data_IF_670015675825
#
_entry.id   IF_670015675825
#
_cell.length_a   1.000
_cell.length_b   1.000
_cell.length_c   1.000
_cell.angle_alpha   90.00
_cell.angle_beta   90.00
_cell.angle_gamma   90.00
#
_symmetry.space_group_name_H-M   'P 1'
#
loop_
_entity.id
_entity.type
_entity.pdbx_description
1 polymer ?
#
# COMPACT_ATOMS: atom_id res chain seq x y z
N UNK A 1 -17.19 -18.29 -8.92
CA UNK A 1 -15.81 -17.69 -9.29
C UNK A 1 -15.40 -16.33 -9.46
N UNK A 2 -14.00 -16.28 -8.34
CA UNK A 2 -14.07 -14.31 -8.42
C UNK A 2 -12.66 -14.56 -9.46
N UNK A 3 -12.12 -13.52 -9.78
CA UNK A 3 -10.86 -12.97 -10.82
C UNK A 3 -10.84 -11.78 -10.66
N UNK A 4 -10.05 -11.73 -9.78
CA UNK A 4 -9.32 -10.26 -9.65
C UNK A 4 -8.32 -10.01 -9.85
N UNK A 5 -7.69 -8.72 -10.47
CA UNK A 5 -6.18 -8.35 -11.28
C UNK A 5 -6.20 -7.00 -9.71
N UNK A 6 -4.76 -7.47 -9.32
CA UNK A 6 -4.38 -6.03 -8.12
C UNK A 6 -3.09 -5.56 -8.93
N UNK A 7 -3.28 -4.46 -8.55
CA UNK A 7 -1.83 -3.42 -9.15
C UNK A 7 -1.31 -2.60 -7.57
N UNK A 8 -0.10 -2.60 -7.63
CA UNK A 8 0.16 -1.24 -6.89
C UNK A 8 1.88 -0.62 -7.70
N UNK A 9 2.05 0.80 -7.70
CA UNK A 9 3.16 1.35 -8.35
C UNK A 9 3.30 2.36 -7.34
N UNK A 10 2.45 2.33 -6.41
CA UNK A 10 2.63 3.46 -4.88
C UNK A 10 4.35 4.23 -4.38
N UNK A 11 4.62 2.74 -4.16
CA UNK A 11 6.28 2.62 -3.72
C UNK A 11 7.36 2.27 -4.51
N UNK A 12 8.50 2.15 -4.12
CA UNK A 12 9.57 1.74 -4.78
C UNK A 12 9.80 0.78 -5.47
N UNK A 13 8.35 -0.08 -5.62
CA UNK A 13 8.05 -1.30 -6.28
C UNK A 13 7.02 -1.21 -7.49
N UNK A 14 7.31 -2.16 -8.65
CA UNK A 14 6.16 -2.25 -9.15
C UNK A 14 5.45 -3.54 -8.87
N UNK A 15 4.24 -3.90 -8.45
CA UNK A 15 3.60 -4.83 -8.57
C UNK A 15 2.65 -5.29 -9.30
N UNK A 16 2.12 -6.23 -9.34
CA UNK A 16 0.94 -7.48 -10.23
C UNK A 16 0.73 -8.62 -9.79
N UNK A 17 -0.69 -8.86 -9.07
CA UNK A 17 -1.11 -10.04 -8.73
C UNK A 17 -2.16 -10.51 -9.55
N UNK A 18 -2.66 -11.85 -9.89
CA UNK A 18 -3.97 -12.31 -10.54
C UNK A 18 -4.31 -13.12 -9.24
N UNK A 19 -5.32 -13.09 -8.84
CA UNK A 19 -6.11 -14.34 -8.43
C UNK A 19 -7.56 -14.80 -9.21
N UNK A 20 -7.86 -16.19 -9.52
CA UNK A 20 -9.26 -16.70 -10.02
C UNK A 20 -8.85 -17.64 -9.03
N UNK A 21 -10.19 -17.25 -8.48
CA UNK A 21 -10.94 -18.24 -7.33
C UNK A 21 -10.32 -18.08 -5.79
N UNK A 22 -9.83 -19.37 -5.14
CA UNK A 22 -9.51 -19.67 -4.33
C UNK A 22 -8.03 -20.63 -4.50
N UNK A 23 -7.57 -20.37 -5.74
CA UNK A 23 -6.38 -20.50 -5.99
C UNK A 23 -4.85 -19.78 -5.78
N UNK A 24 -3.86 -20.08 -5.91
CA UNK A 24 -2.55 -19.40 -5.12
C UNK A 24 -2.61 -18.00 -6.19
N UNK A 25 -2.38 -16.80 -5.93
CA UNK A 25 -2.40 -15.54 -6.47
C UNK A 25 -1.07 -16.28 -7.53
N UNK A 26 -0.95 -15.88 -8.69
CA UNK A 26 0.30 -15.48 -9.91
C UNK A 26 0.70 -14.09 -8.74
N UNK A 27 1.60 -14.02 -9.49
CA UNK A 27 2.20 -12.79 -8.67
C UNK A 27 3.59 -12.37 -9.33
N UNK A 28 3.72 -11.03 -9.45
CA UNK A 28 5.35 -10.26 -10.19
C UNK A 28 5.74 -8.93 -9.47
N UNK A 29 6.61 -8.88 -8.68
CA UNK A 29 7.13 -7.91 -7.62
C UNK A 29 8.77 -7.94 -8.20
N UNK A 30 8.49 -6.78 -8.21
CA UNK A 30 10.13 -6.07 -8.03
C UNK A 30 10.38 -4.57 -7.75
N UNK A 31 11.46 -4.69 -6.82
CA UNK A 31 11.96 -3.11 -6.71
C UNK A 31 12.61 -2.33 -7.81
N UNK A 32 11.82 -1.12 -8.28
CA UNK A 32 12.48 -0.52 -9.52
C UNK A 32 12.55 1.09 -8.70
N UNK A 33 13.78 1.44 -9.32
CA UNK A 33 14.46 2.82 -9.05
C UNK A 33 13.62 4.40 -9.80
N UNK A 34 13.12 3.48 -11.08
CA UNK A 34 12.61 3.90 -12.06
C UNK A 34 12.05 2.91 -13.21
N UNK A 35 11.16 3.03 -14.32
CA UNK A 35 10.88 1.93 -15.00
C UNK A 35 9.00 0.74 -15.02
N UNK A 36 8.32 1.16 -13.77
CA UNK A 36 7.86 0.94 -13.28
C UNK A 36 6.51 1.04 -14.42
N UNK A 37 6.81 2.36 -15.19
CA UNK A 37 5.73 1.90 -16.31
C UNK A 37 6.22 0.97 -17.68
N UNK A 38 7.43 0.69 -17.68
CA UNK A 38 7.70 -0.03 -19.13
C UNK A 38 7.22 -1.53 -18.22
N UNK A 39 7.41 -1.95 -16.99
CA UNK A 39 6.88 -3.45 -16.54
C UNK A 39 5.56 -3.47 -16.41
N UNK A 40 4.75 -2.56 -15.92
CA UNK A 40 3.45 -3.02 -15.59
C UNK A 40 2.25 -3.48 -16.52
N UNK A 41 2.37 -2.64 -18.09
CA UNK A 41 1.19 -4.07 -18.48
C UNK A 41 2.00 -4.88 -19.52
N UNK A 42 3.22 -5.28 -19.69
CA UNK A 42 3.73 -6.68 -19.69
C UNK A 42 3.49 -6.98 -18.84
N UNK A 43 3.30 -7.33 -17.49
CA UNK A 43 3.39 -7.53 -16.30
C UNK A 43 1.56 -8.47 -16.65
N UNK A 44 1.02 -7.28 -16.39
CA UNK A 44 -0.51 -8.13 -16.72
C UNK A 44 -0.66 -9.00 -17.90
N UNK A 45 -0.51 -8.52 -19.09
CA UNK A 45 -0.13 -9.21 -20.23
C UNK A 45 0.64 -10.83 -19.92
N UNK A 46 1.61 -10.85 -19.12
CA UNK A 46 2.11 -12.14 -18.84
C UNK A 46 1.04 -12.92 -17.90
N UNK A 47 0.54 -12.41 -16.50
CA UNK A 47 -0.27 -13.11 -15.76
C UNK A 47 -1.45 -13.61 -16.79
N UNK A 48 -2.18 -12.60 -17.07
CA UNK A 48 -3.63 -13.33 -18.07
C UNK A 48 -3.21 -14.31 -19.03
N UNK A 49 -2.04 -13.85 -19.94
CA UNK A 49 -1.51 -15.25 -21.12
C UNK A 49 -1.25 -16.76 -20.14
N UNK A 50 -0.54 -16.26 -18.78
CA UNK A 50 -0.11 -17.61 -17.98
C UNK A 50 -1.23 -18.46 -17.72
N UNK A 51 -2.62 -17.42 -17.30
CA UNK A 51 -3.25 -18.02 -16.82
C UNK A 51 -4.42 -18.43 -17.66
N UNK A 52 -4.25 -18.33 -19.05
CA UNK A 52 -5.18 -18.35 -20.79
C UNK A 52 -6.25 -17.55 -19.92
N UNK A 53 -6.56 -16.93 -19.43
CA UNK A 53 -7.55 -15.64 -19.79
C UNK A 53 -7.67 -14.20 -19.86
N UNK A 54 -8.58 -13.95 -20.81
CA UNK A 54 -8.65 -12.57 -21.35
C UNK A 54 -8.98 -11.38 -20.34
N UNK A 55 -8.47 -10.38 -20.20
CA UNK A 55 -9.03 -9.10 -19.46
C UNK A 55 -10.42 -8.77 -18.93
N UNK A 56 -11.17 -8.89 -20.10
CA UNK A 56 -12.81 -8.91 -20.51
C UNK A 56 -13.37 -9.50 -19.29
N UNK A 57 -12.84 -11.42 -18.65
CA UNK A 57 -13.16 -11.84 -18.15
C UNK A 57 -12.79 -12.15 -16.41
N UNK A 58 -12.17 -10.86 -16.31
CA UNK A 58 -11.72 -10.90 -14.75
C UNK A 58 -13.43 -10.13 -14.11
N UNK A 59 -13.32 -9.63 -13.10
CA UNK A 59 -14.75 -9.53 -12.20
C UNK A 59 -14.26 -8.04 -11.85
N UNK A 60 -13.06 -7.90 -11.47
CA UNK A 60 -12.94 -6.46 -10.81
C UNK A 60 -10.95 -6.52 -10.95
N UNK A 61 -11.25 -4.88 -10.69
CA UNK A 61 -9.86 -4.60 -10.96
C UNK A 61 -9.39 -3.73 -9.41
N UNK A 62 -8.45 -4.48 -8.76
CA UNK A 62 -7.88 -3.50 -7.53
C UNK A 62 -6.46 -3.25 -7.90
N UNK A 63 -6.36 -1.83 -6.87
CA UNK A 63 -5.75 -0.98 -7.13
C UNK A 63 -5.06 -0.18 -5.65
N UNK A 64 -3.70 0.36 -5.64
CA UNK A 64 -3.24 1.06 -4.39
C UNK A 64 -3.74 2.31 -5.05
N UNK A 65 -4.17 2.62 -4.12
CA UNK A 65 -4.16 4.69 -4.29
C UNK A 65 -3.77 5.58 -3.78
N UNK A 66 -2.56 4.83 -2.82
CA UNK A 66 -1.55 6.00 -1.75
C UNK A 66 -2.07 5.70 -0.65
N UNK A 67 -1.67 6.61 0.37
CA UNK A 67 -0.70 7.09 0.17
C UNK A 67 1.09 6.55 -0.54
N UNK A 68 1.53 7.33 -1.27
CA UNK A 68 2.21 7.38 -1.77
C UNK A 68 3.33 8.03 -2.04
N UNK A 69 4.24 7.70 -3.32
CA UNK A 69 5.06 8.37 -4.10
C UNK A 69 4.14 8.64 -5.38
N UNK A 70 4.18 9.97 -5.73
CA UNK A 70 3.22 10.95 -6.60
C UNK A 70 2.96 10.29 -7.64
N UNK A 71 4.04 9.96 -8.75
CA UNK A 71 4.09 10.00 -9.82
C UNK A 71 3.73 8.26 -10.09
N UNK A 72 4.53 7.18 -8.85
CA UNK A 72 3.48 5.80 -8.96
C UNK A 72 2.41 5.68 -9.01
N UNK A 73 1.63 6.13 -7.54
CA UNK A 73 0.25 6.03 -7.96
C UNK A 73 -0.28 6.53 -9.11
N UNK A 74 -0.05 8.00 -9.21
CA UNK A 74 -0.81 8.14 -11.15
C UNK A 74 -0.42 7.10 -11.93
N UNK A 75 0.56 6.73 -12.07
CA UNK A 75 0.88 5.56 -13.21
C UNK A 75 -0.19 4.43 -12.88
N UNK A 76 -0.12 4.11 -11.65
CA UNK A 76 -1.20 3.00 -11.51
C UNK A 76 -2.66 3.31 -11.70
N UNK A 77 -3.53 4.42 -11.64
CA UNK A 77 -4.57 4.72 -11.51
C UNK A 77 -4.77 5.38 -13.05
N UNK A 78 -3.70 5.80 -13.85
CA UNK A 78 -4.32 5.62 -15.14
C UNK A 78 -3.78 4.69 -15.63
N UNK A 79 -3.19 3.35 -15.49
CA UNK A 79 -2.83 2.38 -15.97
C UNK A 79 -4.60 2.08 -15.89
N UNK A 80 -5.11 1.83 -14.33
CA UNK A 80 -6.50 0.94 -14.22
C UNK A 80 -7.51 1.61 -14.80
N UNK A 81 -7.43 3.07 -14.91
CA UNK A 81 -8.76 4.25 -16.06
C UNK A 81 -8.30 3.08 -17.37
N UNK A 82 -7.49 3.27 -17.81
CA UNK A 82 -7.81 2.57 -19.32
C UNK A 82 -8.04 1.28 -19.18
N UNK A 83 -7.59 0.27 -18.32
CA UNK A 83 -8.04 -1.18 -18.70
C UNK A 83 -9.62 -0.91 -18.31
N UNK A 84 -10.14 -0.25 -17.32
CA UNK A 84 -11.20 -0.55 -16.74
C UNK A 84 -12.44 -0.02 -17.84
N UNK A 85 -12.25 1.24 -18.39
CA UNK A 85 -13.07 1.49 -19.35
C UNK A 85 -12.73 1.47 -20.59
N UNK A 86 -11.98 0.36 -20.74
CA UNK A 86 -11.86 -0.84 -22.02
C UNK A 86 -12.68 -1.75 -22.24
N UNK A 87 -12.91 -2.34 -20.60
CA UNK A 87 -13.54 -3.59 -20.43
C UNK A 87 -15.17 -3.56 -19.10
N UNK A 88 -15.56 -2.05 -19.13
CA UNK A 88 -16.14 -1.71 -18.16
C UNK A 88 -16.41 -2.40 -16.98
N UNK A 89 -14.80 -3.10 -16.27
CA UNK A 89 -14.66 -3.61 -15.56
C UNK A 89 -14.81 -2.72 -13.84
N UNK A 90 -15.48 -2.87 -12.79
CA UNK A 90 -15.89 -2.20 -11.31
C UNK A 90 -13.92 -2.19 -11.44
N UNK A 91 -13.74 -1.62 -9.94
CA UNK A 91 -12.62 -1.06 -9.67
C UNK A 91 -12.92 -0.77 -7.75
N UNK A 92 -11.82 -1.54 -7.31
CA UNK A 92 -11.32 -1.80 -6.29
C UNK A 92 -9.95 -1.19 -5.50
N UNK A 93 -10.39 0.27 -5.08
CA UNK A 93 -9.35 1.30 -3.92
C UNK A 93 -9.01 0.47 -3.04
N UNK A 94 -7.56 0.23 -2.75
CA UNK A 94 -7.02 -0.11 -1.15
C UNK A 94 -5.77 1.15 -1.10
N UNK A 95 -6.01 1.09 0.34
CA UNK A 95 -5.10 2.29 1.03
C UNK A 95 -3.81 1.67 0.63
N UNK A 96 -2.57 2.14 0.30
CA UNK A 96 -1.34 1.25 0.53
C UNK A 96 -0.89 1.33 1.66
N UNK A 97 -1.09 1.62 2.88
CA UNK A 97 -0.97 1.15 4.18
C UNK A 97 -1.88 -0.05 4.66
N UNK A 98 -3.04 -0.05 4.67
CA UNK A 98 -3.93 -1.46 4.69
C UNK A 98 -3.27 -2.29 3.75
N UNK A 99 -2.89 -2.04 2.97
CA UNK A 99 -2.06 -3.18 1.85
C UNK A 99 -0.69 -4.22 2.40
N UNK A 100 0.33 -2.97 3.28
CA UNK A 100 1.33 -3.54 3.98
C UNK A 100 0.74 -3.97 4.80
N UNK A 101 -0.33 -3.31 5.88
CA UNK A 101 -0.60 -4.22 7.14
C UNK A 101 -1.55 -5.48 6.68
N UNK A 102 -2.34 -5.83 5.38
CA UNK A 102 -2.42 -6.83 5.24
C UNK A 102 -1.24 -8.22 5.14
N UNK A 103 -0.04 -7.83 4.51
CA UNK A 103 0.92 -8.54 4.15
C UNK A 103 1.68 -8.79 5.22
N UNK A 104 2.06 -7.46 6.41
CA UNK A 104 2.72 -7.51 7.92
C UNK A 104 2.24 -8.38 8.28
N UNK A 105 0.93 -9.14 8.61
CA UNK A 105 0.11 -9.93 9.16
C UNK A 105 0.90 -11.57 9.13
N UNK A 106 1.64 -11.69 8.19
CA UNK A 106 2.26 -13.05 7.62
C UNK A 106 3.01 -13.27 7.33
N UNK A 107 3.68 -12.20 7.92
CA UNK A 107 5.42 -11.95 8.45
C UNK A 107 5.56 -13.00 9.12
N UNK A 108 6.85 -13.58 9.15
CA UNK A 108 7.00 -15.08 10.17
C UNK A 108 7.52 -13.84 11.70
N UNK A 109 8.31 -12.93 11.48
CA UNK A 109 8.57 -12.25 12.34
C UNK A 109 7.94 -11.07 12.87
N UNK A 110 6.43 -10.55 12.78
CA UNK A 110 5.68 -10.13 12.62
C UNK A 110 4.40 -11.31 13.69
N UNK A 111 4.17 -12.59 13.05
CA UNK A 111 3.67 -13.79 13.82
C UNK A 111 4.50 -14.02 15.30
N UNK A 112 5.60 -14.36 15.09
CA UNK A 112 6.13 -14.54 16.12
C UNK A 112 6.20 -13.46 17.05
N UNK A 113 6.52 -12.19 17.23
CA UNK A 113 5.63 -11.41 17.98
C UNK A 113 4.71 -11.23 18.37
N UNK A 114 3.26 -11.33 17.56
CA UNK A 114 1.75 -11.87 17.92
C UNK A 114 1.22 -10.50 18.25
N UNK A 115 2.13 -9.22 17.75
CA UNK A 115 1.59 -7.85 18.68
C UNK A 115 -0.19 -7.82 18.70
N UNK A 116 -0.27 -6.94 19.42
CA UNK A 116 -2.13 -6.67 19.16
C UNK A 116 -2.33 -5.47 18.29
N UNK A 117 -1.51 -4.64 19.00
CA UNK A 117 -1.02 -2.99 18.10
C UNK A 117 0.11 -2.57 17.66
N UNK A 118 -0.02 -2.32 16.47
CA UNK A 118 1.19 -1.85 15.35
C UNK A 118 0.57 -1.10 14.47
N UNK A 119 2.39 -0.60 13.80
CA UNK A 119 2.27 0.59 13.13
C UNK A 119 2.79 0.43 11.63
N UNK A 120 2.27 1.21 10.59
CA UNK A 120 2.88 0.99 9.52
C UNK A 120 2.85 2.71 9.62
N UNK A 121 4.08 2.94 9.23
CA UNK A 121 4.61 4.13 8.91
C UNK A 121 5.82 3.52 7.37
N UNK A 122 5.71 5.07 6.50
CA UNK A 122 6.11 4.90 5.37
C UNK A 122 6.50 6.80 5.05
N UNK A 123 7.70 6.41 4.47
CA UNK A 123 8.46 7.81 3.94
C UNK A 123 7.47 8.58 3.22
N UNK A 124 7.23 9.89 3.63
CA UNK A 124 6.03 10.77 2.42
C UNK A 124 6.96 12.34 2.42
N UNK A 125 8.90 11.81 2.05
CA UNK A 125 9.14 12.96 2.01
C UNK A 125 9.46 13.71 2.35
N UNK A 126 9.71 14.91 2.41
CA UNK A 126 9.90 16.37 3.22
C UNK A 126 10.06 16.24 4.52
N UNK A 127 10.89 15.51 4.87
CA UNK A 127 10.60 15.14 6.97
C UNK A 127 9.33 15.17 7.45
N UNK A 128 8.82 14.07 6.59
CA UNK A 128 7.36 13.73 6.72
C UNK A 128 6.92 12.10 6.51
N UNK A 129 5.81 11.97 7.64
CA UNK A 129 5.80 10.33 7.86
C UNK A 129 3.96 10.29 7.25
N UNK A 130 4.19 9.03 6.29
CA UNK A 130 2.40 8.70 6.06
C UNK A 130 2.12 7.56 7.18
N UNK A 131 1.32 7.69 8.22
CA UNK A 131 1.42 6.61 9.27
C UNK A 131 -0.23 6.41 9.37
N UNK A 132 -0.36 5.21 10.13
CA UNK A 132 -1.48 4.77 10.76
C UNK A 132 -1.33 3.44 11.46
N UNK A 133 -2.11 3.77 12.76
CA UNK A 133 -2.25 2.46 13.74
C UNK A 133 -3.30 1.41 13.60
N UNK A 134 -3.16 0.02 13.77
CA UNK A 134 -3.71 -1.05 13.67
C UNK A 134 -3.80 -1.78 14.75
N UNK A 135 -4.61 -2.34 14.38
CA UNK A 135 -5.12 -3.51 15.49
C UNK A 135 -5.28 -4.80 14.80
N UNK A 136 -4.90 -5.88 15.26
CA UNK A 136 -4.72 -7.29 15.17
C UNK A 136 -6.30 -8.02 15.15
N UNK A 137 -6.62 -8.93 14.25
CA UNK A 137 -8.24 -9.19 14.48
C UNK A 137 -7.67 -11.18 14.46
N UNK A 138 -9.08 -12.08 15.36
CA UNK A 138 -8.30 -13.33 15.56
C UNK A 138 -8.69 -14.07 14.45
N UNK A 139 -9.22 -13.72 13.35
CA UNK A 139 -9.94 -14.40 12.10
C UNK A 139 -10.21 -13.22 10.95
N UNK A 140 -9.04 -12.19 10.47
CA UNK A 140 -9.44 -11.21 9.34
C UNK A 140 -7.95 -10.41 9.32
N UNK A 141 -7.98 -9.35 8.45
CA UNK A 141 -7.24 -8.16 8.19
C UNK A 141 -7.10 -7.55 9.45
N UNK A 142 -6.14 -6.97 9.83
CA UNK A 142 -5.73 -5.96 10.68
C UNK A 142 -7.25 -4.83 10.42
N UNK A 143 -7.51 -4.36 11.63
CA UNK A 143 -7.98 -3.12 11.00
C UNK A 143 -7.30 -1.78 11.78
N UNK A 144 -7.69 -0.79 11.08
CA UNK A 144 -7.19 0.42 11.05
C UNK A 144 -7.86 1.05 11.92
N UNK A 145 -6.75 1.59 12.68
CA UNK A 145 -7.47 2.78 13.99
C UNK A 145 -7.42 4.16 13.47
N UNK A 146 -8.59 4.59 13.16
CA UNK A 146 -8.55 6.47 13.42
C UNK A 146 -7.95 6.38 11.15
N UNK A 147 -8.00 7.50 10.83
CA UNK A 147 -7.44 7.47 9.40
C UNK A 147 -5.75 7.66 9.63
N UNK A 148 -5.62 7.54 7.99
CA UNK A 148 -3.73 7.89 7.62
C UNK A 148 -3.92 9.38 7.68
N UNK A 149 -2.70 9.60 9.04
CA UNK A 149 -2.23 10.95 9.41
C UNK A 149 -0.95 11.27 8.27
N UNK A 150 -0.81 12.29 8.30
CA UNK A 150 1.01 12.74 7.52
C UNK A 150 1.55 13.96 8.76
N UNK A 151 2.39 13.59 9.15
CA UNK A 151 3.38 14.22 10.07
C UNK A 151 4.68 14.19 10.36
N UNK A 152 5.37 14.67 10.99
CA UNK A 152 7.02 14.93 11.32
C UNK A 152 7.27 13.53 12.09
N UNK A 153 8.45 12.79 12.34
CA UNK A 153 8.40 11.74 12.48
C UNK A 153 8.41 12.09 14.15
N UNK A 154 8.81 12.70 14.81
CA UNK A 154 9.03 12.51 15.74
C UNK A 154 7.66 13.02 16.67
N UNK A 155 6.75 13.33 16.05
CA UNK A 155 5.34 13.82 16.28
C UNK A 155 4.34 12.34 16.59
N UNK A 156 4.55 11.47 16.07
CA UNK A 156 4.07 10.08 15.98
C UNK A 156 4.29 9.45 17.77
N UNK A 157 3.00 9.09 17.85
CA UNK A 157 2.61 8.56 19.15
C UNK A 157 2.67 6.81 19.20
N UNK A 158 3.41 5.90 19.70
CA UNK A 158 4.04 4.92 20.10
C UNK A 158 3.09 4.50 21.04
N UNK A 159 2.83 4.87 22.10
CA UNK A 159 2.14 4.34 23.27
C UNK A 159 0.99 2.95 23.04
N UNK A 160 1.35 2.02 23.42
CA UNK A 160 1.07 0.59 23.11
C UNK A 160 1.31 0.14 21.68
N UNK A 161 2.48 0.82 21.08
CA UNK A 161 2.58 -0.69 19.88
C UNK A 161 3.35 -0.69 20.47
N UNK A 162 3.71 -2.47 19.77
CA UNK A 162 4.26 -3.63 20.02
C UNK A 162 4.95 -3.51 18.60
N UNK A 163 4.43 -3.63 17.26
CA UNK A 163 5.57 -3.92 16.07
C UNK A 163 5.35 -2.45 15.49
N UNK A 164 6.34 -2.64 14.73
CA UNK A 164 6.74 -0.89 14.05
C UNK A 164 7.46 -1.69 12.22
N UNK A 165 6.59 -1.21 10.90
CA UNK A 165 6.44 -1.67 9.82
C UNK A 165 6.90 -0.37 9.41
N UNK A 166 7.42 -0.56 8.24
CA UNK A 166 7.70 0.10 6.86
C UNK A 166 8.49 1.40 7.18
N UNK A 167 8.85 1.81 5.42
CA UNK A 167 9.96 2.33 4.99
C UNK A 167 10.60 3.77 6.27
N UNK A 168 9.62 4.50 6.76
CA UNK A 168 10.17 5.59 7.63
C UNK A 168 10.96 5.20 8.87
N UNK A 169 11.30 3.76 9.11
CA UNK A 169 12.05 3.21 9.91
C UNK A 169 13.57 3.47 9.51
N UNK A 170 13.83 2.96 8.15
CA UNK A 170 15.17 3.58 7.37
C UNK A 170 15.60 4.69 7.51
N UNK A 171 14.34 5.62 6.91
CA UNK A 171 14.76 7.08 6.28
C UNK A 171 15.09 7.42 7.69
N UNK A 172 14.69 7.29 8.91
CA UNK A 172 14.07 8.66 10.18
C UNK A 172 14.38 8.06 11.47
N UNK A 173 15.14 6.83 11.33
CA UNK A 173 15.49 5.77 12.35
C UNK A 173 15.56 6.18 13.99
N UNK A 174 16.43 7.15 14.58
CA UNK A 174 15.79 7.24 16.30
C UNK A 174 14.69 8.49 16.26
N UNK A 175 14.59 9.68 15.34
CA UNK A 175 13.78 10.52 14.98
C UNK A 175 12.11 9.75 15.69
N UNK A 176 12.14 8.95 14.29
CA UNK A 176 10.75 7.88 14.53
C UNK A 176 10.23 7.75 15.90
N UNK A 177 11.31 7.28 17.03
CA UNK A 177 11.14 6.04 17.96
C UNK A 177 11.19 7.35 19.16
N UNK A 178 11.23 8.72 18.95
CA UNK A 178 12.11 9.98 20.26
C UNK A 178 10.96 10.26 20.99
N UNK A 179 9.61 10.14 20.94
CA UNK A 179 8.80 10.03 22.11
C UNK A 179 8.41 8.80 22.29
N UNK A 180 8.82 7.70 21.56
CA UNK A 180 8.50 6.26 22.46
C UNK A 180 8.60 5.85 23.63
N UNK A 181 8.13 5.48 24.38
CA UNK A 181 8.82 5.27 26.22
C UNK A 181 9.07 3.41 25.72
N UNK A 182 8.78 3.11 25.09
CA UNK A 182 9.19 2.20 24.59
C UNK A 182 10.40 1.07 23.64
N UNK A 183 10.93 0.50 24.26
CA UNK A 183 12.79 -0.08 23.50
C UNK A 183 11.92 -0.76 22.78
N UNK A 184 12.16 -1.19 21.08
CA UNK A 184 12.00 -1.89 20.35
C UNK A 184 13.26 -2.65 19.72
N UNK A 185 12.88 -4.53 19.97
CA UNK A 185 13.58 -4.95 19.63
C UNK A 185 14.05 -4.86 17.70
N UNK A 186 14.75 -5.51 17.59
CA UNK A 186 14.95 -5.92 15.91
C UNK A 186 13.83 -6.82 15.22
N UNK A 187 13.51 -7.31 16.06
CA UNK A 187 12.67 -8.71 16.15
C UNK A 187 10.97 -7.68 15.83
N UNK A 188 10.98 -7.11 16.25
CA UNK A 188 9.67 -6.14 16.57
C UNK A 188 9.51 -5.20 15.19
N UNK A 189 10.37 -5.06 14.08
CA UNK A 189 10.66 -3.85 13.73
C UNK A 189 10.39 -4.92 12.48
N UNK A 190 9.87 -4.03 11.28
CA UNK A 190 10.42 -4.35 9.47
C UNK A 190 10.38 -3.17 8.49
N UNK A 191 11.81 -2.64 8.53
CA UNK A 191 12.23 -1.90 7.57
C UNK A 191 11.30 -1.61 6.13
N UNK A 192 11.96 -2.87 6.03
CA UNK A 192 11.63 -3.77 4.55
C UNK A 192 10.50 -3.60 3.18
N UNK A 193 9.80 -3.44 4.35
CA UNK A 193 7.99 -4.12 3.62
C UNK A 193 7.74 -2.98 3.29
N UNK A 194 7.03 -3.22 2.10
CA UNK A 194 6.29 -2.54 1.13
C UNK A 194 5.04 -2.60 0.75
N UNK A 195 4.34 -1.77 -0.01
CA UNK A 195 3.49 -2.27 -0.68
C UNK A 195 3.92 -2.88 -1.79
N UNK A 196 2.56 -4.36 -1.72
CA UNK A 196 2.42 -5.41 -2.68
C UNK A 196 1.20 -5.48 -3.19
N UNK A 197 1.01 -5.97 -3.97
CA UNK A 197 -0.08 -6.27 -5.44
C UNK A 197 -0.76 -7.09 -4.02
N UNK A 198 0.05 -8.35 -3.66
CA UNK A 198 -0.64 -9.28 -2.50
C UNK A 198 -1.51 -8.51 -1.56
N UNK A 199 -0.82 -7.57 -0.27
CA UNK A 199 -1.41 -6.86 0.24
C UNK A 199 -3.24 -5.98 -0.27
N UNK A 200 -2.83 -5.43 -1.72
CA UNK A 200 -3.92 -4.97 -2.36
C UNK A 200 -4.83 -6.24 -2.74
N UNK A 201 -4.43 -6.89 -3.17
CA UNK A 201 -5.41 -7.97 -3.11
C UNK A 201 -6.31 -8.83 -2.17
N UNK A 202 -5.49 -8.63 -0.97
CA UNK A 202 -6.60 -9.16 0.17
C UNK A 202 -7.54 -8.34 0.65
N UNK A 203 -7.02 -7.49 0.74
CA UNK A 203 -7.97 -6.35 1.12
C UNK A 203 -9.08 -5.98 0.01
N UNK A 204 -9.11 -5.95 -1.17
CA UNK A 204 -9.31 -6.58 -2.39
C UNK A 204 -10.89 -7.24 -2.28
N UNK A 205 -10.59 -8.97 -1.91
CA UNK A 205 -11.38 -9.68 -1.91
C UNK A 205 -12.29 -9.12 -1.31
N UNK A 206 -11.69 -8.63 0.62
CA UNK A 206 -12.82 -8.21 1.28
C UNK A 206 -14.25 -6.92 1.13
N UNK A 207 -13.76 -6.38 0.26
CA UNK A 207 -14.54 -5.00 -0.42
C UNK A 207 -14.78 -5.86 -1.08
N UNK A 208 -14.82 -6.63 -2.51
CA UNK A 208 -15.79 -7.29 -3.64
C UNK A 208 -16.81 -8.36 -2.72
N UNK A 209 -16.19 -8.57 -1.71
CA UNK A 209 -17.07 -10.04 -0.64
C UNK A 209 -18.35 -8.68 0.22
N UNK A 210 -17.83 -7.44 0.48
CA UNK A 210 -18.66 -6.41 0.91
C UNK A 210 -19.56 -5.61 -0.27
N UNK A 211 -19.61 -6.18 -1.67
CA UNK A 211 -19.94 -5.04 -2.64
C UNK A 211 -19.71 -3.61 -2.54
N UNK A 212 -18.40 -3.49 -2.18
CA UNK A 212 -17.91 -2.03 -2.15
C UNK A 212 -17.20 -1.85 -3.66
N UNK A 213 -17.32 -2.60 -4.74
CA UNK A 213 -16.90 -2.30 -6.05
C UNK A 213 -17.17 -1.26 -6.75
N UNK A 214 -16.55 -0.09 -7.02
CA UNK A 214 -16.97 1.01 -7.73
C UNK A 214 -16.53 1.40 -9.26
N UNK A 215 -17.31 2.39 -9.59
CA UNK A 215 -17.34 2.80 -11.15
C UNK A 215 -15.81 3.60 -10.93
N UNK A 216 -15.22 2.98 -12.34
CA UNK A 216 -13.84 3.86 -12.85
C UNK A 216 -14.09 5.24 -12.58
N UNK A 217 -15.06 5.79 -12.93
CA UNK A 217 -15.42 7.37 -13.27
C UNK A 217 -15.01 7.90 -11.16
N UNK A 218 -15.08 7.11 -10.23
CA UNK A 218 -15.58 7.12 -8.88
C UNK A 218 -14.04 6.95 -8.34
N UNK A 219 -13.10 6.65 -9.31
CA UNK A 219 -11.81 6.20 -8.98
C UNK A 219 -10.77 7.71 -8.66
N UNK A 220 -10.51 7.77 -7.38
CA UNK A 220 -9.94 8.86 -7.09
C UNK A 220 -8.30 8.41 -5.80
N UNK A 221 -6.89 8.94 -6.49
CA UNK A 221 -5.88 8.91 -5.46
C UNK A 221 -6.31 9.54 -4.19
N UNK A 222 -5.49 8.75 -2.76
CA UNK A 222 -5.69 9.19 -1.40
C UNK A 222 -4.66 10.40 -1.08
N UNK A 223 -5.22 11.84 -1.37
CA UNK A 223 -4.06 12.31 -0.55
C UNK A 223 -4.17 13.11 0.68
N UNK A 224 -3.59 12.42 1.43
CA UNK A 224 -3.55 13.01 2.72
C UNK A 224 -2.61 14.83 2.97
N UNK A 225 -1.67 14.62 1.89
CA UNK A 225 -0.86 15.95 1.12
C UNK A 225 -1.86 17.23 1.36
N UNK A 226 -1.87 18.08 1.64
CA UNK A 226 -2.63 19.10 0.92
C UNK A 226 -1.53 20.06 0.47
N UNK A 227 -0.52 20.44 0.91
CA UNK A 227 0.54 20.89 -0.09
C UNK A 227 1.63 20.12 -0.56
N UNK A 228 1.35 19.97 -2.29
CA UNK A 228 2.70 19.28 -2.70
C UNK A 228 4.60 19.76 -2.58
N UNK A 229 4.48 20.96 -2.29
CA UNK A 229 6.04 21.66 -2.48
C UNK A 229 6.08 23.17 -2.20
N UNK A 230 6.69 23.44 -1.44
CA UNK A 230 7.26 24.58 -0.85
C UNK A 230 6.96 25.52 -2.12
N UNK A 231 6.75 26.68 -1.85
CA UNK A 231 6.66 28.05 -2.69
C UNK A 231 8.25 28.16 -2.61
N UNK A 232 9.10 29.24 -3.51
CA UNK A 232 10.51 29.62 -3.69
C UNK A 232 10.63 30.22 -2.31
N UNK A 233 9.64 31.18 -1.67
CA UNK A 233 9.98 31.93 -0.44
C UNK A 233 10.06 30.91 0.99
N UNK A 234 9.02 29.78 0.74
CA UNK A 234 8.94 28.91 1.88
C UNK A 234 10.44 28.54 1.59
N UNK A 235 10.73 28.01 0.90
CA UNK A 235 11.92 27.45 0.79
C UNK A 235 13.26 28.17 1.54
N UNK A 236 13.09 29.42 1.20
CA UNK A 236 14.20 30.41 1.38
C UNK A 236 14.06 30.31 3.33
N UNK A 237 12.95 30.36 3.74
CA UNK A 237 12.68 30.43 5.02
C UNK A 237 13.20 29.29 5.73
N UNK A 238 13.34 27.83 5.43
CA UNK A 238 13.44 26.67 5.82
C UNK A 238 14.26 26.29 5.58
N UNK A 239 15.37 26.92 5.37
CA UNK A 239 16.94 26.87 4.79
C UNK A 239 17.08 25.72 4.02
N UNK A 240 16.17 25.09 2.83
CA UNK A 240 16.11 23.99 2.11
C UNK A 240 16.71 24.39 0.46
#
# INVERSE_FOLDING_TARGET
LTRILAIDTSSAWCSVALSIDDERPAFLHQKVSAGASQLLLPWIEQLLNTAKINLSSLDAIAIGVGPGAFTGVRLGLASVQGLAVATKLPVLPVISLDAIAAELIKAPAFLAAAPKRFLVAIDARMNEVYWAHYETTPSGLPVRLGEVALTSPESIVLDDIEFVAGSAINEYGDRLFARSKNVFLKTQLDPEIGVSALGVLACAKLSWCAGLAQDIHQLEPVYVRNKVAFTAEERKQANI
#
